data_IF_695097564079
#
_entry.id   IF_695097564079
#
_cell.length_a   1.000
_cell.length_b   1.000
_cell.length_c   1.000
_cell.angle_alpha   90.00
_cell.angle_beta   90.00
_cell.angle_gamma   90.00
#
_symmetry.space_group_name_H-M   'P 1'
#
loop_
_entity.id
_entity.type
_entity.pdbx_description
1 polymer ?
#
# COMPACT_ATOMS: atom_id res chain seq x y z
N UNK A 1 12.30 -8.11 -1.30
CA UNK A 1 12.04 -6.90 -1.12
C UNK A 1 12.47 -7.76 0.69
N UNK A 2 13.80 -7.35 1.06
CA UNK A 2 14.11 -8.15 1.97
C UNK A 2 13.44 -7.28 3.55
N UNK A 3 13.34 -6.37 3.41
CA UNK A 3 12.64 -5.47 5.37
C UNK A 3 14.46 -4.71 5.40
N UNK A 4 15.30 -5.04 5.56
CA UNK A 4 16.47 -4.90 5.90
C UNK A 4 16.69 -3.65 6.58
N UNK A 5 15.80 -2.36 6.42
CA UNK A 5 15.62 -1.01 7.13
C UNK A 5 14.68 -1.41 8.23
N UNK A 6 13.95 -1.94 8.41
CA UNK A 6 12.43 -2.28 8.85
C UNK A 6 11.19 -2.69 8.15
N UNK A 7 10.26 -3.12 8.54
CA UNK A 7 8.79 -3.29 8.14
C UNK A 7 8.26 -1.40 7.64
N UNK A 8 7.69 -0.89 6.68
CA UNK A 8 6.79 0.18 5.79
C UNK A 8 6.74 0.86 7.60
N UNK A 9 5.98 0.65 8.10
CA UNK A 9 5.76 1.42 9.14
C UNK A 9 7.03 2.04 10.01
N UNK A 10 7.76 1.41 10.18
CA UNK A 10 8.86 1.79 10.63
C UNK A 10 9.92 2.41 9.69
N UNK A 11 10.17 2.01 8.53
CA UNK A 11 10.33 2.93 7.59
C UNK A 11 10.11 4.62 7.70
N UNK A 12 8.46 4.73 7.68
CA UNK A 12 8.11 5.69 7.26
C UNK A 12 8.03 6.60 8.66
N UNK A 13 8.43 5.61 9.70
CA UNK A 13 8.82 6.84 10.89
C UNK A 13 10.07 7.33 11.10
N UNK A 14 10.95 6.49 10.77
CA UNK A 14 12.42 6.76 10.32
C UNK A 14 12.60 8.11 9.40
N UNK A 15 11.69 8.03 8.51
CA UNK A 15 12.24 9.28 7.46
C UNK A 15 12.03 10.31 7.99
N UNK A 16 10.74 10.21 8.89
CA UNK A 16 10.23 12.12 9.39
C UNK A 16 12.22 12.65 10.01
N UNK A 17 12.55 11.48 10.82
CA UNK A 17 13.19 12.47 11.61
C UNK A 17 14.97 12.23 10.45
N UNK A 18 14.99 11.83 9.24
CA UNK A 18 15.59 11.90 8.55
C UNK A 18 17.15 10.50 8.88
N UNK A 19 16.38 9.37 9.49
CA UNK A 19 17.08 8.53 9.74
C UNK A 19 17.52 7.05 8.28
N UNK A 20 16.06 7.52 7.28
CA UNK A 20 15.70 6.99 5.96
C UNK A 20 15.64 8.03 5.16
N UNK A 21 16.61 8.52 4.12
CA UNK A 21 16.34 9.58 2.99
C UNK A 21 15.42 9.31 2.11
N UNK A 22 15.10 8.29 1.49
CA UNK A 22 13.82 8.22 0.32
C UNK A 22 13.66 6.94 0.70
N UNK A 23 12.09 6.69 0.69
CA UNK A 23 11.88 5.38 0.50
C UNK A 23 10.27 5.26 -0.49
N UNK A 24 9.88 3.88 -0.64
CA UNK A 24 9.15 3.51 -1.81
C UNK A 24 7.78 2.86 -0.40
N UNK A 25 6.46 3.68 -0.53
CA UNK A 25 5.57 2.61 0.73
C UNK A 25 4.39 2.92 0.02
N UNK A 26 3.73 1.70 0.27
CA UNK A 26 2.28 1.66 0.19
C UNK A 26 1.67 2.77 0.70
N UNK A 27 0.41 3.66 0.17
CA UNK A 27 -0.38 4.56 1.12
C UNK A 27 -1.07 3.66 2.40
N UNK A 28 -1.29 2.79 2.11
CA UNK A 28 -1.95 1.86 3.69
C UNK A 28 -1.63 2.07 4.65
N UNK A 29 -0.36 1.60 5.14
CA UNK A 29 0.55 2.24 6.71
C UNK A 29 0.95 3.44 6.18
N UNK A 30 1.00 4.38 5.32
CA UNK A 30 1.23 5.94 5.41
C UNK A 30 0.43 6.63 5.86
N UNK A 31 -1.03 6.26 5.48
CA UNK A 31 -2.24 7.21 5.77
C UNK A 31 -2.45 7.14 7.28
N UNK A 32 -1.76 6.21 7.97
CA UNK A 32 -1.76 6.51 9.64
C UNK A 32 -1.34 7.38 10.12
N UNK A 33 -0.56 8.47 9.24
CA UNK A 33 0.39 9.68 9.30
C UNK A 33 -0.26 10.75 8.18
N UNK A 34 -0.83 10.30 7.16
CA UNK A 34 -0.91 11.36 6.38
C UNK A 34 -2.72 11.16 6.23
N UNK A 35 -3.48 11.31 6.74
CA UNK A 35 -5.40 10.74 6.90
C UNK A 35 -6.08 10.46 5.22
N UNK A 36 -5.36 11.83 4.85
CA UNK A 36 -6.23 12.04 3.42
C UNK A 36 -5.82 10.75 2.66
N UNK A 37 -4.42 10.44 2.81
CA UNK A 37 -4.48 9.07 1.87
C UNK A 37 -5.43 8.30 2.23
N UNK A 38 -6.24 7.92 2.50
CA UNK A 38 -7.43 6.76 2.96
C UNK A 38 -8.71 7.00 2.01
N UNK A 39 -8.72 8.33 1.50
CA UNK A 39 -9.51 8.67 0.44
C UNK A 39 -8.86 7.83 -1.38
N UNK A 40 -7.95 7.88 -0.82
CA UNK A 40 -6.85 6.96 -2.56
C UNK A 40 -6.99 5.56 -2.65
N UNK A 41 -7.49 5.19 -1.39
CA UNK A 41 -7.48 3.61 -1.11
C UNK A 41 -8.86 2.64 -0.21
N UNK A 42 -10.00 3.66 -0.86
CA UNK A 42 -11.32 3.55 -0.79
C UNK A 42 -11.39 2.07 -1.63
N UNK A 43 -12.24 1.13 -0.93
CA UNK A 43 -12.53 -0.32 -1.90
C UNK A 43 -13.53 -0.24 -3.41
N UNK A 44 -13.62 -0.19 -4.31
CA UNK A 44 -13.87 -0.05 -5.27
C UNK A 44 -13.57 1.61 -6.52
N UNK A 45 -13.00 2.35 -5.66
CA UNK A 45 -13.00 3.71 -6.24
C UNK A 45 -12.48 3.97 -7.63
N UNK A 46 -11.69 3.00 -7.97
CA UNK A 46 -11.69 3.45 -9.50
C UNK A 46 -11.86 1.81 -10.50
N UNK A 47 -12.08 2.35 -11.36
CA UNK A 47 -12.75 1.58 -12.73
C UNK A 47 -11.55 0.59 -12.84
N UNK A 48 -10.46 1.29 -13.36
CA UNK A 48 -9.01 0.73 -13.86
C UNK A 48 -8.03 1.53 -13.31
N UNK A 49 -6.68 0.99 -14.25
CA UNK A 49 -5.70 1.62 -13.61
C UNK A 49 -5.21 3.33 -14.51
N UNK A 50 -6.18 3.58 -15.64
CA UNK A 50 -6.14 4.46 -16.63
C UNK A 50 -6.63 5.69 -15.76
N UNK A 51 -8.05 4.85 -14.84
CA UNK A 51 -8.63 6.37 -14.25
C UNK A 51 -8.15 6.44 -12.42
N UNK A 52 -7.31 5.68 -12.69
CA UNK A 52 -6.33 6.05 -10.81
C UNK A 52 -5.08 6.96 -11.28
N UNK A 53 -4.37 6.19 -12.77
CA UNK A 53 -3.61 7.57 -13.17
C UNK A 53 -4.27 9.02 -13.36
N UNK A 54 -5.26 9.14 -13.76
CA UNK A 54 -6.17 10.44 -14.36
C UNK A 54 -6.03 10.92 -12.83
N UNK A 55 -6.51 9.99 -11.91
CA UNK A 55 -6.96 10.85 -10.62
C UNK A 55 -6.10 11.21 -9.97
N UNK A 56 -4.76 10.54 -9.49
CA UNK A 56 -3.17 11.00 -9.22
C UNK A 56 -2.57 11.97 -9.61
N UNK A 57 -2.78 12.35 -11.18
CA UNK A 57 -1.86 13.15 -11.74
C UNK A 57 -3.05 14.50 -11.81
N UNK A 58 -4.10 14.84 -12.03
CA UNK A 58 -5.11 15.69 -11.90
C UNK A 58 -4.99 16.62 -10.65
N UNK A 59 -5.68 17.85 -10.96
CA UNK A 59 -5.92 18.37 -9.51
C UNK A 59 -6.11 18.13 -8.08
N UNK A 60 -6.95 16.63 -7.78
CA UNK A 60 -6.91 16.08 -6.41
C UNK A 60 -5.67 15.53 -6.27
N UNK A 61 -4.94 15.08 -7.34
CA UNK A 61 -3.38 14.57 -6.70
C UNK A 61 -2.53 15.64 -6.15
N UNK A 62 -2.58 16.73 -6.44
CA UNK A 62 -1.67 17.53 -6.23
C UNK A 62 -2.43 18.11 -4.86
N UNK A 63 -3.66 18.39 -4.56
CA UNK A 63 -4.20 18.85 -3.33
C UNK A 63 -4.03 17.87 -2.36
N UNK A 64 -3.74 16.39 -2.74
CA UNK A 64 -3.98 15.52 -1.98
C UNK A 64 -2.01 15.60 -1.24
N UNK A 65 -1.50 15.82 -2.37
CA UNK A 65 0.14 16.46 -2.11
C UNK A 65 0.49 17.25 -1.22
N UNK A 66 -0.25 17.80 -1.00
CA UNK A 66 0.13 19.22 -0.27
C UNK A 66 -0.20 19.08 1.12
N UNK A 67 -1.40 18.51 1.27
CA UNK A 67 -1.56 17.71 2.90
C UNK A 67 -0.25 16.77 3.58
N UNK A 68 0.67 16.67 2.70
CA UNK A 68 2.22 16.52 3.30
C UNK A 68 2.85 17.27 4.38
N UNK A 69 2.10 18.61 4.15
CA UNK A 69 3.01 19.76 4.77
C UNK A 69 2.60 19.72 6.19
N UNK A 70 4.26 19.90 7.25
CA UNK A 70 4.01 19.31 8.47
C UNK A 70 4.27 17.93 8.50
N UNK A 71 4.08 17.39 7.56
CA UNK A 71 4.01 15.32 7.51
C UNK A 71 5.45 15.29 8.20
N UNK A 72 6.48 15.93 8.08
CA UNK A 72 8.30 15.62 8.06
C UNK A 72 8.41 14.62 6.84
N UNK A 73 7.37 14.79 6.06
CA UNK A 73 7.37 14.13 4.65
C UNK A 73 7.20 14.47 3.54
N UNK A 74 8.54 14.60 1.99
CA UNK A 74 8.21 15.04 1.17
C UNK A 74 7.86 13.68 -0.22
N UNK A 75 6.50 13.73 -0.45
CA UNK A 75 5.75 13.11 -1.48
C UNK A 75 7.06 13.56 -2.67
N UNK A 76 7.54 12.73 -3.25
CA UNK A 76 7.66 13.04 -5.13
C UNK A 76 6.82 12.27 -5.85
N UNK A 77 6.50 11.14 -6.38
CA UNK A 77 5.70 10.59 -7.52
C UNK A 77 4.64 9.64 -6.57
N UNK A 78 3.69 8.91 -7.58
CA UNK A 78 2.92 7.93 -7.31
C UNK A 78 3.54 6.59 -7.82
N UNK A 79 3.58 5.68 -7.44
CA UNK A 79 3.65 4.07 -8.18
C UNK A 79 2.45 3.09 -8.00
N UNK A 80 2.10 2.41 -8.79
CA UNK A 80 1.03 1.37 -8.94
C UNK A 80 1.69 0.06 -9.07
N UNK A 81 1.19 -0.69 -7.81
CA UNK A 81 1.27 -2.77 -8.30
C UNK A 81 0.13 -3.27 -9.02
N UNK A 82 -1.03 -2.59 -9.30
CA UNK A 82 -2.30 -3.28 -9.79
C UNK A 82 -2.63 -3.42 -8.71
N UNK A 83 -4.52 -3.67 -9.01
CA UNK A 83 -5.39 -4.12 -8.35
C UNK A 83 -5.46 -5.69 -7.50
N UNK A 84 -5.58 -5.62 -5.94
CA UNK A 84 -5.48 -6.35 -4.86
C UNK A 84 -6.58 -6.71 -5.11
N UNK A 85 -6.52 -8.50 -4.27
CA UNK A 85 -7.83 -9.50 -4.75
C UNK A 85 -7.61 -10.21 -3.52
N UNK A 86 -8.75 -11.30 -2.96
CA UNK A 86 -8.55 -11.92 -2.27
C UNK A 86 -8.08 -13.15 -2.34
N UNK A 87 -6.91 -13.85 -0.95
CA UNK A 87 -6.95 -15.53 -1.51
C UNK A 87 -6.87 -16.04 0.28
N UNK A 88 -6.89 -17.09 -0.12
CA UNK A 88 -6.91 -18.13 1.34
C UNK A 88 -6.68 -19.39 0.99
N UNK A 89 -6.35 -20.02 1.96
CA UNK A 89 -6.46 -21.52 2.01
C UNK A 89 -7.76 -22.85 2.32
N UNK A 90 -8.68 -21.49 2.85
CA UNK A 90 -10.08 -22.64 3.33
C UNK A 90 -10.78 -23.02 2.57
N UNK A 91 -11.52 -21.98 1.28
CA UNK A 91 -12.37 -21.86 0.63
C UNK A 91 -12.19 -21.11 -0.29
N UNK A 92 -13.11 -20.99 -1.55
CA UNK A 92 -13.62 -20.18 -2.70
C UNK A 92 -14.24 -19.48 -2.01
N UNK A 93 -13.92 -18.17 -2.19
CA UNK A 93 -14.91 -16.89 -2.36
C UNK A 93 -15.57 -16.56 -3.44
N UNK A 94 -17.03 -16.71 -3.47
CA UNK A 94 -17.99 -16.60 -4.69
C UNK A 94 -18.98 -15.65 -4.40
N UNK A 95 -19.25 -14.52 -3.17
CA UNK A 95 -19.55 -14.20 -2.55
C UNK A 95 -19.63 -13.77 -0.81
N UNK A 96 -19.95 -12.80 -0.76
CA UNK A 96 -19.53 -11.90 0.09
C UNK A 96 -19.31 -12.85 1.84
N UNK A 97 -20.16 -13.90 1.89
CA UNK A 97 -20.96 -14.49 3.16
C UNK A 97 -19.63 -15.49 2.94
N UNK A 98 -18.87 -15.64 2.03
CA UNK A 98 -17.63 -16.78 1.89
C UNK A 98 -16.62 -16.05 2.73
N UNK A 99 -16.45 -14.97 2.76
CA UNK A 99 -15.88 -14.51 3.63
C UNK A 99 -15.79 -14.27 5.23
N UNK A 100 -16.88 -15.13 5.73
CA UNK A 100 -17.04 -14.64 7.23
C UNK A 100 -16.09 -15.77 7.99
N UNK A 101 -15.64 -14.93 9.11
CA UNK A 101 -14.88 -15.68 9.97
C UNK A 101 -13.62 -16.32 9.36
N UNK A 102 -13.40 -15.65 8.77
CA UNK A 102 -11.53 -15.94 7.59
C UNK A 102 -11.08 -14.97 8.55
N UNK A 103 -9.43 -15.42 8.59
CA UNK A 103 -8.39 -14.46 9.47
C UNK A 103 -7.60 -14.18 8.25
N UNK A 104 -8.03 -12.64 7.54
CA UNK A 104 -7.63 -12.11 6.67
C UNK A 104 -6.27 -11.31 6.77
N UNK A 105 -5.44 -11.33 6.38
CA UNK A 105 -4.27 -10.27 6.76
C UNK A 105 -4.26 -9.14 6.10
N UNK A 106 -4.00 -8.01 6.25
CA UNK A 106 -4.37 -6.92 5.53
C UNK A 106 -2.84 -5.93 6.27
N UNK A 107 -2.53 -5.14 5.37
CA UNK A 107 -1.78 -4.15 5.52
C UNK A 107 -1.77 -3.60 6.95
N UNK A 108 -0.83 -2.91 7.87
CA UNK A 108 -0.96 -2.25 8.96
C UNK A 108 -1.71 -0.84 8.72
N UNK A 109 -2.95 -0.90 8.35
CA UNK A 109 -3.74 -0.02 7.99
C UNK A 109 -5.39 0.21 8.83
N UNK A 110 -5.84 1.13 9.42
CA UNK A 110 -7.08 1.17 10.13
C UNK A 110 -7.77 1.07 9.11
N UNK A 111 -7.95 1.90 7.92
CA UNK A 111 -9.23 1.56 6.79
C UNK A 111 -8.91 0.02 6.27
N UNK A 112 -7.70 -0.76 6.08
CA UNK A 112 -8.01 -1.95 5.67
C UNK A 112 -8.44 -2.75 6.41
N UNK A 113 -8.29 -3.02 8.24
CA UNK A 113 -8.94 -3.23 9.16
C UNK A 113 -10.32 -3.25 8.95
N UNK A 114 -10.60 -2.03 8.20
CA UNK A 114 -12.14 -1.95 8.39
C UNK A 114 -12.78 -2.46 7.71
N UNK A 115 -12.69 -2.60 6.05
CA UNK A 115 -12.95 -2.92 5.15
C UNK A 115 -13.12 -4.34 5.29
N UNK A 116 -12.02 -5.49 5.83
CA UNK A 116 -12.05 -6.31 6.12
C UNK A 116 -13.19 -7.33 7.35
N UNK A 117 -13.19 -6.14 8.29
CA UNK A 117 -14.37 -6.44 9.16
C UNK A 117 -15.74 -6.03 8.59
N UNK A 118 -15.72 -5.25 7.73
CA UNK A 118 -17.60 -4.47 7.30
C UNK A 118 -17.56 -5.89 6.37
N UNK A 119 -16.97 -6.48 5.65
CA UNK A 119 -16.86 -8.03 5.31
C UNK A 119 -17.52 -9.23 5.49
N UNK A 120 -17.29 -9.64 7.17
CA UNK A 120 -17.40 -10.11 7.77
C UNK A 120 -16.32 -11.22 8.01
N UNK A 121 -14.93 -11.18 7.91
CA UNK A 121 -13.81 -11.68 8.33
C UNK A 121 -13.23 -10.96 9.29
N UNK A 122 -12.48 -11.95 10.37
CA UNK A 122 -11.41 -11.38 10.99
C UNK A 122 -10.16 -10.44 10.39
N UNK A 123 -9.82 -9.11 10.47
CA UNK A 123 -8.70 -8.40 10.01
C UNK A 123 -7.41 -9.13 11.09
N UNK A 124 -5.92 -9.13 10.10
CA UNK A 124 -4.83 -9.34 10.76
C UNK A 124 -3.77 -8.69 10.73
N UNK A 125 -3.67 -7.47 11.20
CA UNK A 125 -3.19 -6.56 10.67
C UNK A 125 -1.34 -6.87 11.13
N UNK A 126 -0.43 -7.50 10.09
CA UNK A 126 0.88 -7.84 10.27
C UNK A 126 1.64 -6.89 9.04
N UNK A 127 3.00 -6.85 9.16
CA UNK A 127 4.27 -6.15 8.26
C UNK A 127 4.02 -7.39 7.04
N UNK A 128 4.38 -7.12 6.09
CA UNK A 128 4.52 -8.26 4.76
C UNK A 128 5.63 -9.18 4.99
N UNK A 129 6.65 -9.08 5.32
CA UNK A 129 7.63 -9.97 5.84
C UNK A 129 7.02 -11.30 6.53
N UNK A 130 6.16 -11.12 7.27
CA UNK A 130 5.73 -12.42 8.28
C UNK A 130 4.42 -12.81 7.45
N UNK A 131 3.90 -12.72 6.18
CA UNK A 131 2.69 -13.82 5.80
C UNK A 131 3.14 -15.04 5.43
N UNK A 132 4.53 -15.08 4.67
CA UNK A 132 4.36 -16.33 3.98
C UNK A 132 4.47 -17.19 5.41
N UNK A 133 5.11 -16.86 6.48
CA UNK A 133 5.11 -17.82 7.57
C UNK A 133 3.89 -18.05 8.70
N UNK A 134 3.17 -17.32 8.59
CA UNK A 134 1.87 -16.95 9.34
C UNK A 134 1.13 -17.70 8.31
N UNK A 135 1.02 -17.95 6.82
CA UNK A 135 -0.07 -18.78 6.01
C UNK A 135 0.72 -19.73 6.00
N UNK A 136 1.60 -20.39 6.27
CA UNK A 136 2.34 -21.86 6.63
C UNK A 136 2.02 -22.33 7.91
N UNK A 137 1.90 -21.12 8.93
CA UNK A 137 1.57 -22.01 10.21
C UNK A 137 0.25 -22.13 10.60
N UNK A 138 -0.71 -21.67 9.65
CA UNK A 138 -1.63 -21.32 9.74
C UNK A 138 -2.62 -19.94 10.50
N UNK A 139 -1.63 -19.47 10.75
CA UNK A 139 -1.89 -18.12 11.79
C UNK A 139 -3.04 -17.28 11.03
N UNK A 140 -3.31 -17.31 10.19
CA UNK A 140 -3.54 -16.63 9.49
C UNK A 140 -4.59 -17.62 7.86
N UNK A 141 -5.62 -16.93 7.65
CA UNK A 141 -6.39 -18.16 6.32
C UNK A 141 -5.64 -17.91 5.44
N UNK A 142 -5.85 -16.33 5.27
CA UNK A 142 -5.53 -15.42 3.93
C UNK A 142 -5.06 -14.49 3.64
N UNK A 143 -5.07 -13.48 3.06
CA UNK A 143 -4.80 -12.23 2.79
C UNK A 143 -5.57 -11.89 1.50
N UNK A 144 -5.09 -10.26 1.38
CA UNK A 144 -5.28 -9.68 0.07
C UNK A 144 -4.29 -8.97 -0.86
N UNK A 145 -4.04 -9.08 -1.72
CA UNK A 145 -2.91 -8.45 -2.63
C UNK A 145 -3.09 -8.58 -3.64
N UNK A 146 -1.68 -7.55 -4.89
CA UNK A 146 -2.23 -7.79 -6.31
C UNK A 146 -0.86 -9.28 -6.64
N UNK A 147 -1.35 -9.42 -7.99
CA UNK A 147 -0.90 -10.82 -8.55
C UNK A 147 0.61 -10.51 -8.15
N UNK A 148 1.58 -9.63 -8.36
CA UNK A 148 3.01 -9.68 -8.71
C UNK A 148 3.59 -9.91 -7.25
N UNK A 149 2.90 -9.52 -5.64
CA UNK A 149 3.19 -9.71 -4.51
C UNK A 149 2.74 -11.37 -4.27
N UNK A 150 1.78 -11.48 -4.49
CA UNK A 150 0.83 -12.80 -4.71
C UNK A 150 2.02 -13.97 -4.63
N UNK A 151 2.26 -13.83 -6.14
CA UNK A 151 3.93 -14.70 -6.67
C UNK A 151 4.84 -14.71 -6.26
N UNK A 152 5.51 -13.34 -6.03
CA UNK A 152 6.94 -13.00 -5.51
C UNK A 152 7.17 -13.58 -4.24
N UNK A 153 6.00 -13.49 -3.68
CA UNK A 153 6.46 -13.83 -2.35
C UNK A 153 6.26 -15.47 -1.53
N UNK A 154 5.50 -15.88 -2.78
CA UNK A 154 5.22 -17.51 -2.83
C UNK A 154 3.93 -17.58 -2.04
N UNK A 155 2.86 -16.89 -1.80
CA UNK A 155 1.94 -17.22 -1.07
C UNK A 155 0.89 -17.88 -1.27
N UNK A 156 0.95 -18.61 -2.86
CA UNK A 156 0.51 -19.48 -3.56
C UNK A 156 0.48 -21.02 -2.75
N UNK A 157 1.48 -20.86 -2.43
CA UNK A 157 1.79 -22.41 -1.77
C UNK A 157 0.96 -22.65 -0.26
N UNK A 158 0.69 -21.59 0.28
CA UNK A 158 -0.05 -21.50 1.46
C UNK A 158 -1.88 -21.17 1.36
N UNK A 159 -2.06 -20.81 0.59
CA UNK A 159 -3.62 -20.10 0.28
C UNK A 159 -3.86 -20.11 -1.14
N UNK A 160 -4.30 -21.05 -1.56
CA UNK A 160 -4.62 -21.86 -3.54
C UNK A 160 -5.51 -21.17 -3.66
N UNK A 161 -6.39 -21.07 -2.58
CA UNK A 161 -8.27 -20.43 -3.38
C UNK A 161 -8.07 -18.77 -3.69
N UNK A 162 -8.00 -18.34 -5.02
CA UNK A 162 -7.84 -17.10 -5.60
C UNK A 162 -9.42 -16.44 -6.14
N UNK A 163 -9.39 -15.11 -5.23
CA UNK A 163 -10.50 -14.82 -6.62
C UNK A 163 -10.14 -13.26 -6.66
N UNK A 164 -10.61 -13.16 -7.72
CA UNK A 164 -10.09 -12.00 -8.67
C UNK A 164 -11.39 -10.81 -8.38
N UNK A 165 -11.72 -10.40 -7.29
CA UNK A 165 -12.50 -9.51 -7.13
C UNK A 165 -11.90 -7.99 -7.00
N UNK A 166 -11.02 -7.87 -7.59
CA UNK A 166 -10.20 -6.53 -7.16
C UNK A 166 -10.59 -5.32 -6.55
N UNK A 167 -11.12 -5.56 -5.24
CA UNK A 167 -12.03 -5.00 -4.44
C UNK A 167 -10.89 -3.40 -4.77
N UNK A 168 -9.66 -3.11 -4.22
CA UNK A 168 -8.63 -2.16 -4.09
C UNK A 168 -7.60 -1.84 -4.83
N UNK A 169 -7.16 -0.77 -5.77
CA UNK A 169 -6.68 -0.31 -6.12
C UNK A 169 -5.78 0.62 -5.01
N UNK A 170 -4.60 0.06 -4.88
CA UNK A 170 -3.79 0.80 -3.69
C UNK A 170 -2.86 1.45 -4.48
N UNK A 171 -2.57 2.92 -4.65
CA UNK A 171 -1.18 3.41 -4.77
C UNK A 171 -0.06 3.09 -4.08
N UNK A 172 1.07 3.24 -4.70
CA UNK A 172 2.36 3.68 -2.89
C UNK A 172 2.77 5.03 -3.91
N UNK A 173 3.92 5.18 -3.34
CA UNK A 173 4.63 6.87 -3.62
C UNK A 173 6.12 6.41 -3.05
N UNK A 174 6.88 7.12 -4.23
CA UNK A 174 7.83 7.50 -3.72
C UNK A 174 7.81 8.93 -2.61
N UNK A 175 8.78 8.59 -1.48
CA UNK A 175 8.89 9.75 -0.52
C UNK A 175 9.95 10.28 0.20
N UNK A 176 10.19 11.29 0.50
CA UNK A 176 11.78 11.65 1.01
C UNK A 176 11.66 12.27 2.46
N UNK A 177 12.54 12.14 3.06
CA UNK A 177 12.22 12.99 4.78
C UNK A 177 12.42 14.66 3.99
N UNK A 178 11.35 15.48 5.28
CA UNK A 178 11.75 16.68 4.79
C UNK A 178 13.63 17.38 4.98
N UNK A 179 13.52 16.46 6.64
CA UNK A 179 15.36 16.39 6.84
C UNK A 179 16.32 16.74 5.62
N UNK A 180 16.27 15.87 4.88
CA UNK A 180 17.07 15.50 3.28
C UNK A 180 16.89 16.47 2.33
N UNK A 181 15.37 16.82 2.33
CA UNK A 181 14.98 17.47 1.19
C UNK A 181 15.42 19.11 1.25
N UNK A 182 15.20 19.44 2.46
CA UNK A 182 15.78 20.39 2.86
C UNK A 182 17.46 21.42 3.09
N UNK A 183 18.49 19.58 2.62
CA UNK A 183 19.67 19.94 2.38
C UNK A 183 19.69 20.25 0.88
N UNK A 184 19.07 19.48 -0.04
CA UNK A 184 19.26 19.45 -1.47
C UNK A 184 18.78 21.10 -2.02
N UNK A 185 20.05 21.32 -2.80
CA UNK A 185 19.77 22.54 -3.72
C UNK A 185 18.61 22.44 -4.75
N UNK A 186 18.36 23.32 -4.96
CA UNK A 186 17.09 24.05 -5.96
C UNK A 186 17.04 23.42 -6.98
N UNK A 187 18.19 23.35 -7.70
CA UNK A 187 18.46 21.79 -8.83
C UNK A 187 18.29 21.05 -8.95
N UNK A 188 18.64 20.23 -7.47
CA UNK A 188 17.91 18.97 -7.27
C UNK A 188 16.47 18.60 -6.60
N UNK A 189 15.88 19.69 -6.15
CA UNK A 189 15.13 19.00 -6.02
C UNK A 189 13.69 19.56 -7.24
N UNK A 190 13.86 20.17 -8.08
CA UNK A 190 13.92 20.36 -9.54
C UNK A 190 13.77 19.25 -10.42
N UNK A 191 14.95 18.52 -10.32
CA UNK A 191 15.74 17.29 -10.65
C UNK A 191 14.57 16.15 -9.76
N UNK A 192 14.37 15.70 -9.01
CA UNK A 192 13.54 14.60 -8.19
C UNK A 192 11.85 15.07 -8.45
N UNK A 193 11.55 16.31 -7.99
CA UNK A 193 10.17 16.55 -8.77
C UNK A 193 9.46 16.30 -9.90
N UNK A 194 10.85 16.70 -11.42
CA UNK A 194 10.66 16.54 -12.87
C UNK A 194 10.90 15.54 -13.28
N UNK A 195 11.86 14.67 -12.46
CA UNK A 195 12.05 13.01 -12.93
C UNK A 195 11.46 11.90 -12.34
N UNK A 196 10.65 11.95 -11.08
CA UNK A 196 9.42 11.21 -10.54
C UNK A 196 8.71 11.24 -10.90
N UNK A 197 7.93 12.20 -11.83
CA UNK A 197 7.02 11.99 -12.63
C UNK A 197 7.13 12.02 -14.00
N UNK A 198 8.46 11.84 -14.48
CA UNK A 198 8.22 11.72 -16.22
C UNK A 198 8.89 10.13 -15.62
N UNK A 199 9.53 8.95 -15.14
CA UNK A 199 9.51 7.42 -15.31
C UNK A 199 8.27 6.61 -15.66
N UNK A 200 6.79 7.80 -15.90
CA UNK A 200 5.69 7.04 -15.31
C UNK A 200 5.04 7.04 -17.27
N UNK A 201 5.44 7.43 -17.86
CA UNK A 201 5.46 7.53 -19.29
C UNK A 201 6.18 6.62 -20.14
N UNK A 202 7.20 5.95 -19.54
CA UNK A 202 8.09 4.85 -20.17
C UNK A 202 7.87 3.70 -19.54
#
# INVERSE_FOLDING_TARGET
YDGKLGDELSVIKQLKFGGIDFARASISPLSNEVSILNVLQMPYLYRDEEHMWNVLYSEIGEEILAEFEGSGIVPLSFYTAGARNFYNNVRTIENIKDLEGLKIRVQQSDLMKDMVKMLGAEPVAQEYSQVYASLQRGVIDGAENNIPSYISAMHFQYAKYYTKDEHTRVPEMQICSNVTWNKLSAEDKKTYKGGCRREQYL
#
